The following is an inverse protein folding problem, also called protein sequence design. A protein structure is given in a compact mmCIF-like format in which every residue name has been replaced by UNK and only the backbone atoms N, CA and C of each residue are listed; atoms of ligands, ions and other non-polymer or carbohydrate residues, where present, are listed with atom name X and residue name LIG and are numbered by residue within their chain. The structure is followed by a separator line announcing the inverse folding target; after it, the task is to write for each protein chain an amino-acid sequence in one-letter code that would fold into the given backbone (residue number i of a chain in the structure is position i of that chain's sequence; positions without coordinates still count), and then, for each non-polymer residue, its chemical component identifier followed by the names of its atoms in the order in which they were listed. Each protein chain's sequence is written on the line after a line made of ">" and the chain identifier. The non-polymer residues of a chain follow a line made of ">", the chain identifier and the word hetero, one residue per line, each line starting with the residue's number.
data_IF_173084633636
#
_entry.id   IF_173084633636
#
_cell.length_a   1.000
_cell.length_b   1.000
_cell.length_c   1.000
_cell.angle_alpha   90.00
_cell.angle_beta   90.00
_cell.angle_gamma   90.00
#
_symmetry.space_group_name_H-M   'P 1'
#
loop_
_entity.id
_entity.type
_entity.pdbx_description
1 polymer ?
#
# COMPACT_ATOMS: atom_id res chain seq x y z
N UNK A 1 21.00 11.14 19.48
CA UNK A 1 19.77 10.48 18.61
C UNK A 1 20.84 10.46 17.12
N UNK A 2 20.44 9.14 16.36
CA UNK A 2 20.95 8.87 15.21
C UNK A 2 19.84 9.11 14.32
N UNK A 3 19.90 9.63 13.33
CA UNK A 3 18.58 9.60 12.01
C UNK A 3 18.46 8.42 11.57
N UNK A 4 17.56 8.22 10.98
CA UNK A 4 17.23 7.12 9.67
C UNK A 4 17.12 7.16 8.52
N UNK A 5 18.26 6.99 7.22
CA UNK A 5 17.73 7.81 6.15
C UNK A 5 16.99 6.66 5.26
N UNK A 6 16.11 6.97 5.03
CA UNK A 6 14.46 6.10 4.80
C UNK A 6 14.43 5.81 2.84
N UNK A 7 14.73 5.52 2.30
CA UNK A 7 14.26 5.61 0.50
C UNK A 7 13.10 4.97 0.35
N UNK A 8 11.96 5.67 -0.10
CA UNK A 8 10.78 4.90 -0.25
C UNK A 8 10.69 5.04 -2.24
N UNK A 9 10.44 4.46 -2.19
CA UNK A 9 10.81 3.60 -3.79
C UNK A 9 8.94 2.71 -4.13
N UNK A 10 8.82 2.82 -5.82
CA UNK A 10 7.92 1.39 -5.84
C UNK A 10 8.43 0.60 -7.20
N UNK A 11 8.54 -0.75 -7.27
CA UNK A 11 8.76 -1.50 -8.24
C UNK A 11 7.72 -2.40 -8.65
N UNK A 12 7.37 -1.94 -9.74
CA UNK A 12 6.01 -2.63 -10.71
C UNK A 12 6.41 -3.99 -10.61
N UNK A 13 5.58 -5.22 -10.01
CA UNK A 13 5.78 -6.09 -10.31
C UNK A 13 5.74 -6.57 -12.14
N UNK A 14 6.69 -7.70 -12.60
CA UNK A 14 6.36 -7.70 -13.90
C UNK A 14 7.49 -6.31 -15.09
N UNK A 15 7.65 -5.51 -14.52
CA UNK A 15 8.29 -4.31 -15.23
C UNK A 15 9.74 -4.03 -14.59
N UNK A 16 10.61 -4.41 -15.52
CA UNK A 16 12.10 -4.33 -15.38
C UNK A 16 12.78 -4.67 -13.75
N UNK A 17 12.43 -5.40 -13.20
CA UNK A 17 12.47 -5.84 -11.46
C UNK A 17 13.91 -5.89 -11.41
N UNK A 18 14.37 -6.24 -12.30
CA UNK A 18 16.19 -7.15 -11.72
C UNK A 18 17.04 -5.63 -11.74
N UNK A 19 16.54 -5.09 -12.68
CA UNK A 19 17.35 -3.78 -13.12
C UNK A 19 16.89 -2.82 -12.33
N UNK A 20 15.65 -2.73 -11.82
CA UNK A 20 15.63 -1.40 -10.60
C UNK A 20 15.83 -1.73 -9.33
N UNK A 21 15.77 -3.01 -9.26
CA UNK A 21 16.30 -3.27 -7.96
C UNK A 21 18.02 -3.06 -7.88
N UNK A 22 18.39 -3.87 -9.09
CA UNK A 22 19.63 -3.49 -9.34
C UNK A 22 20.47 -1.75 -8.85
N UNK A 23 19.65 -1.02 -9.94
CA UNK A 23 19.99 0.39 -9.38
C UNK A 23 19.23 0.89 -8.43
N UNK A 24 18.54 0.53 -7.50
CA UNK A 24 17.90 0.71 -6.22
C UNK A 24 19.51 0.12 -5.02
N UNK A 25 19.91 -0.95 -5.38
CA UNK A 25 21.12 -1.09 -4.31
C UNK A 25 22.22 -0.38 -4.77
N UNK A 26 22.37 0.20 -5.93
CA UNK A 26 23.40 1.05 -6.03
C UNK A 26 22.79 2.50 -5.35
N UNK A 27 21.97 3.04 -5.67
CA UNK A 27 21.30 3.94 -5.00
C UNK A 27 21.73 3.95 -3.44
N UNK A 28 21.22 2.93 -3.09
CA UNK A 28 21.31 2.80 -1.37
C UNK A 28 22.88 3.00 -1.22
N UNK A 29 23.93 2.41 -1.72
CA UNK A 29 25.08 2.56 -1.23
C UNK A 29 25.55 4.14 -1.28
N UNK A 30 25.34 4.12 -2.77
CA UNK A 30 25.85 6.09 -2.96
C UNK A 30 25.18 6.88 -1.65
N UNK A 31 23.87 6.50 -1.59
CA UNK A 31 23.14 7.37 -0.21
C UNK A 31 23.31 7.09 1.08
N UNK A 32 24.05 6.16 1.19
CA UNK A 32 24.09 5.38 2.73
C UNK A 32 22.99 5.34 3.23
N UNK A 33 21.75 4.88 2.50
CA UNK A 33 20.53 4.48 3.17
C UNK A 33 20.46 3.44 4.02
N UNK A 34 20.05 3.57 5.21
CA UNK A 34 19.40 2.76 6.29
C UNK A 34 18.86 1.70 6.01
N UNK A 35 17.27 2.34 4.85
CA UNK A 35 16.00 1.35 5.06
C UNK A 35 15.13 1.49 3.52
N UNK A 36 14.91 0.59 2.94
CA UNK A 36 13.93 1.09 2.06
C UNK A 36 12.68 0.82 2.16
N UNK A 37 11.69 1.52 1.60
CA UNK A 37 10.14 1.38 2.45
C UNK A 37 9.57 1.09 0.71
N UNK A 38 9.06 0.15 0.58
CA UNK A 38 8.68 -0.28 -0.94
C UNK A 38 7.02 0.07 -0.06
N UNK A 39 6.64 0.88 -1.62
CA UNK A 39 5.25 1.11 -1.72
C UNK A 39 4.67 0.08 -2.71
N UNK A 40 3.34 -0.57 -2.34
CA UNK A 40 2.65 -1.42 -3.01
C UNK A 40 1.65 -0.75 -3.65
N UNK A 41 0.92 -0.79 -5.04
CA UNK A 41 -0.03 -0.30 -5.54
C UNK A 41 -0.26 1.18 -5.31
N UNK A 42 0.92 1.76 -5.36
CA UNK A 42 0.96 2.83 -5.36
C UNK A 42 0.42 4.23 -6.90
N UNK A 43 0.12 5.51 -6.22
CA UNK A 43 -0.12 6.59 -7.19
C UNK A 43 -1.06 5.64 -8.47
N UNK A 44 -0.33 6.18 -9.66
CA UNK A 44 -0.66 5.55 -11.16
C UNK A 44 -0.83 3.94 -11.29
N UNK A 45 -0.37 3.21 -10.38
CA UNK A 45 -0.26 1.75 -10.47
C UNK A 45 -1.55 0.99 -9.55
N UNK A 46 -2.28 2.23 -9.25
CA UNK A 46 -3.17 1.18 -7.76
C UNK A 46 -4.64 1.26 -8.59
N UNK A 47 -4.95 -0.13 -8.42
CA UNK A 47 -5.97 -0.70 -8.67
C UNK A 47 -7.41 -1.11 -7.96
N UNK A 48 -6.97 0.08 -6.75
CA UNK A 48 -8.04 -0.23 -5.56
C UNK A 48 -7.65 -0.73 -4.63
N UNK A 49 -8.42 -1.79 -3.77
CA UNK A 49 -8.14 -2.65 -2.99
C UNK A 49 -7.99 -4.23 -3.79
N UNK A 50 -6.22 -4.05 -3.44
CA UNK A 50 -6.12 -5.59 -4.12
C UNK A 50 -6.89 -6.56 -3.37
N UNK A 51 -6.58 -7.76 -4.32
CA UNK A 51 -6.79 -9.36 -3.87
C UNK A 51 -5.42 -9.99 -3.27
N UNK A 52 -5.97 -11.11 -2.44
CA UNK A 52 -4.38 -11.62 -2.50
C UNK A 52 -3.40 -11.95 -3.21
N UNK A 53 -3.84 -12.69 -4.49
CA UNK A 53 -3.68 -13.20 -5.62
C UNK A 53 -2.78 -11.33 -6.15
N UNK A 54 -3.67 -10.45 -6.53
CA UNK A 54 -3.08 -9.38 -6.86
C UNK A 54 -1.91 -9.09 -6.09
N UNK A 55 -1.85 -9.05 -4.69
CA UNK A 55 -0.74 -9.11 -4.07
C UNK A 55 0.47 -9.62 -3.56
N UNK A 56 0.32 -10.42 -4.31
CA UNK A 56 1.34 -12.09 -4.37
C UNK A 56 3.06 -11.12 -4.65
N UNK A 57 2.66 -10.81 -6.19
CA UNK A 57 3.77 -10.70 -7.57
C UNK A 57 4.66 -9.26 -6.38
N UNK A 58 3.88 -8.36 -5.53
CA UNK A 58 4.71 -7.71 -4.73
C UNK A 58 5.27 -8.35 -3.45
N UNK A 59 4.55 -8.95 -2.75
CA UNK A 59 5.22 -9.84 -1.50
C UNK A 59 6.82 -10.72 -2.16
N UNK A 60 6.70 -11.06 -3.28
CA UNK A 60 7.38 -12.13 -4.20
C UNK A 60 8.69 -11.52 -4.38
N UNK A 61 8.83 -10.11 -4.92
CA UNK A 61 9.38 -9.28 -5.30
C UNK A 61 10.33 -8.41 -4.02
N UNK A 62 9.28 -8.24 -3.00
CA UNK A 62 9.62 -7.72 -1.60
C UNK A 62 11.01 -8.73 -1.05
N UNK A 63 9.98 -9.61 -1.31
CA UNK A 63 11.23 -11.08 -0.35
C UNK A 63 12.01 -11.39 -1.30
N UNK A 64 12.57 -10.90 -2.48
CA UNK A 64 13.63 -11.04 -3.06
C UNK A 64 14.55 -10.14 -2.96
N UNK A 65 13.95 -9.11 -2.57
CA UNK A 65 14.53 -7.75 -3.03
C UNK A 65 15.47 -7.43 -1.02
N UNK A 66 14.33 -7.93 -0.22
CA UNK A 66 14.97 -7.90 1.52
C UNK A 66 16.49 -8.66 1.51
N UNK A 67 17.16 -9.68 0.98
CA UNK A 67 18.15 -10.20 1.04
C UNK A 67 19.39 -9.59 0.76
N UNK A 68 18.88 -9.30 -0.13
CA UNK A 68 20.20 -8.16 -1.61
C UNK A 68 20.17 -7.14 -0.78
N UNK A 69 19.05 -6.37 -0.17
CA UNK A 69 19.26 -5.07 0.59
C UNK A 69 20.42 -5.32 1.72
N UNK A 70 19.64 -6.51 2.39
CA UNK A 70 20.11 -6.76 3.93
C UNK A 70 21.92 -6.98 3.95
N UNK A 71 22.42 -7.58 2.81
CA UNK A 71 23.69 -7.77 2.37
C UNK A 71 24.49 -6.30 2.09
N UNK A 72 23.96 -5.01 2.04
CA UNK A 72 24.74 -3.73 2.13
C UNK A 72 24.54 -3.12 3.22
N UNK A 73 23.82 -3.64 4.39
CA UNK A 73 23.31 -3.59 5.55
C UNK A 73 22.12 -2.28 5.82
N UNK A 74 21.18 -2.66 4.69
CA UNK A 74 19.81 -1.76 4.46
C UNK A 74 19.14 -2.45 4.73
N UNK A 75 17.90 -2.32 5.37
CA UNK A 75 16.67 -2.94 5.99
C UNK A 75 15.39 -2.73 4.81
N UNK A 76 14.36 -3.37 5.34
CA UNK A 76 13.34 -3.54 4.54
C UNK A 76 11.98 -2.77 4.77
N UNK A 77 11.34 -2.43 4.36
CA UNK A 77 9.88 -1.49 5.11
C UNK A 77 8.79 -2.00 4.05
N UNK A 78 7.49 -1.68 4.48
CA UNK A 78 6.67 -1.88 3.44
C UNK A 78 5.69 -0.70 3.54
N UNK A 79 5.00 -0.05 2.43
CA UNK A 79 4.17 1.17 2.27
C UNK A 79 2.60 0.47 1.68
N UNK A 80 1.70 -0.35 2.35
CA UNK A 80 0.81 -0.49 1.12
C UNK A 80 -0.10 0.68 0.99
N UNK A 81 0.30 2.30 0.67
CA UNK A 81 -0.05 3.19 0.04
C UNK A 81 -1.35 3.62 0.67
N UNK A 82 -2.36 2.82 0.64
CA UNK A 82 -3.69 3.17 0.92
C UNK A 82 -4.84 1.95 1.92
N UNK A 83 -5.20 2.60 2.71
CA UNK A 83 -5.98 1.39 3.48
C UNK A 83 -7.38 1.43 3.15
N UNK A 84 -8.48 2.72 3.13
CA UNK A 84 -9.70 3.22 2.76
C UNK A 84 -9.80 3.71 1.06
N UNK A 85 -8.65 3.66 0.36
CA UNK A 85 -8.55 3.94 -0.96
C UNK A 85 -8.69 5.26 -1.05
N UNK A 86 -7.71 6.63 -1.52
CA UNK A 86 -7.68 8.02 -1.79
C UNK A 86 -9.32 8.62 -2.17
N UNK A 87 -9.51 7.73 -3.32
CA UNK A 87 -10.45 8.55 -4.68
C UNK A 87 -11.20 7.32 -5.32
N UNK A 88 -12.23 7.38 -5.77
CA UNK A 88 -12.50 5.87 -6.71
C UNK A 88 -11.81 6.49 -7.84
N UNK A 89 -11.85 7.58 -8.69
CA UNK A 89 -11.12 7.92 -10.16
C UNK A 89 -11.26 6.65 -10.92
N UNK A 90 -12.65 6.34 -11.41
CA UNK A 90 -13.37 5.30 -11.96
C UNK A 90 -12.72 3.60 -11.21
N UNK A 91 -12.30 3.14 -10.11
CA UNK A 91 -12.67 1.75 -9.60
C UNK A 91 -13.71 1.60 -8.98
N UNK A 92 -13.91 0.22 -9.07
CA UNK A 92 -14.73 -0.46 -8.76
C UNK A 92 -13.95 -1.42 -7.76
N UNK A 93 -15.09 -1.79 -6.39
CA UNK A 93 -14.54 -3.28 -6.23
C UNK A 93 -14.92 -4.35 -6.87
N UNK A 94 -13.72 -4.96 -6.59
CA UNK A 94 -13.65 -6.92 -6.89
C UNK A 94 -15.05 -7.40 -6.95
N UNK A 95 -15.43 -8.50 -7.71
CA UNK A 95 -16.73 -8.67 -7.34
C UNK A 95 -17.01 -9.69 -5.63
N UNK A 96 -15.61 -10.15 -5.41
CA UNK A 96 -15.55 -11.00 -4.11
C UNK A 96 -15.73 -9.70 -2.75
N UNK A 97 -15.41 -8.56 -2.87
CA UNK A 97 -15.08 -7.01 -2.46
C UNK A 97 -16.59 -6.93 -1.65
N UNK A 98 -16.96 -7.77 -1.13
CA UNK A 98 -18.75 -7.21 -0.63
C UNK A 98 -17.87 -6.14 0.51
N UNK A 99 -17.88 -5.02 0.45
CA UNK A 99 -17.81 -4.18 1.03
C UNK A 99 -18.61 -3.28 0.99
N UNK A 100 -19.02 -2.52 2.82
CA UNK A 100 -19.90 -0.98 2.36
C UNK A 100 -19.09 -0.05 2.20
N UNK A 101 -19.46 0.86 1.14
CA UNK A 101 -18.52 2.18 0.33
C UNK A 101 -19.34 2.90 1.52
N UNK A 102 -18.16 4.04 1.37
CA UNK A 102 -18.41 5.54 2.28
C UNK A 102 -19.70 6.38 1.64
N UNK A 103 -20.02 6.81 2.31
CA UNK A 103 -20.82 7.84 1.58
C UNK A 103 -21.41 8.76 2.46
N UNK A 104 -21.55 10.24 1.68
CA UNK A 104 -21.36 11.62 2.05
C UNK A 104 -22.78 11.77 2.84
N UNK A 105 -22.55 13.53 2.80
CA UNK A 105 -23.89 14.29 3.69
C UNK A 105 -24.67 14.05 2.38
N UNK A 106 -24.61 14.03 1.88
CA UNK A 106 -25.84 14.11 1.01
C UNK A 106 -26.22 12.93 0.01
N UNK A 107 -25.61 11.80 0.64
CA UNK A 107 -26.03 10.44 0.20
C UNK A 107 -25.63 9.83 -0.85
N UNK A 108 -24.53 10.58 -1.60
CA UNK A 108 -23.34 9.73 -2.67
C UNK A 108 -22.35 9.18 -2.04
N UNK A 109 -22.81 7.74 -2.58
CA UNK A 109 -22.09 6.78 -2.68
C UNK A 109 -20.52 6.67 -3.51
N UNK A 110 -19.52 6.23 -2.91
CA UNK A 110 -18.07 5.78 -3.70
C UNK A 110 -18.91 4.34 -4.27
N UNK A 111 -17.50 4.06 -4.80
CA UNK A 111 -17.84 2.84 -5.93
C UNK A 111 -16.62 1.94 -5.74
N UNK A 112 -15.25 2.50 -4.63
CA UNK A 112 -14.70 1.85 -4.38
C UNK A 112 -14.21 1.92 -2.86
N UNK A 113 -14.41 2.99 -2.64
CA UNK A 113 -13.92 3.29 -1.63
C UNK A 113 -14.29 3.19 -0.38
N UNK A 114 -14.03 2.23 0.95
CA UNK A 114 -14.96 1.68 1.89
C UNK A 114 -14.89 2.31 3.36
N UNK A 115 -16.40 1.79 3.68
CA UNK A 115 -16.75 2.18 4.83
C UNK A 115 -15.70 1.46 6.00
N UNK A 116 -15.07 2.42 6.51
CA UNK A 116 -14.46 1.79 7.93
C UNK A 116 -15.24 0.89 8.80
N UNK A 117 -16.50 0.87 9.37
CA UNK A 117 -17.06 0.46 9.80
C UNK A 117 -17.72 -0.57 9.30
N UNK A 118 -17.16 -1.19 7.95
CA UNK A 118 -17.77 -2.33 7.27
C UNK A 118 -16.78 -3.34 7.69
N UNK A 119 -17.53 -4.50 8.55
CA UNK A 119 -17.22 -6.18 8.76
C UNK A 119 -15.99 -6.41 7.95
N UNK A 120 -16.48 -6.61 6.42
CA UNK A 120 -15.91 -7.11 5.26
C UNK A 120 -14.96 -6.73 4.89
N UNK A 121 -14.58 -5.21 4.92
CA UNK A 121 -13.68 -4.41 4.79
C UNK A 121 -12.44 -4.43 5.98
N UNK A 122 -12.91 -4.81 7.28
CA UNK A 122 -11.88 -5.11 8.53
C UNK A 122 -11.64 -6.37 8.41
N UNK A 123 -11.59 -7.43 8.27
CA UNK A 123 -11.84 -8.60 7.58
C UNK A 123 -10.27 -8.57 6.72
N UNK A 124 -10.93 -8.07 5.81
CA UNK A 124 -9.84 -7.55 4.76
C UNK A 124 -8.69 -7.06 5.17
N UNK A 125 -8.47 -6.02 6.12
CA UNK A 125 -7.64 -4.82 6.05
C UNK A 125 -6.28 -5.49 6.79
N UNK A 126 -7.10 -6.89 7.92
CA UNK A 126 -6.60 -7.26 8.70
C UNK A 126 -5.73 -8.86 7.88
N UNK A 127 -6.35 -9.53 7.52
CA UNK A 127 -5.55 -10.50 6.46
C UNK A 127 -4.58 -9.82 5.48
N UNK A 128 -5.08 -8.37 4.81
CA UNK A 128 -4.01 -7.97 4.06
C UNK A 128 -2.75 -7.28 4.95
N UNK A 129 -2.77 -6.76 5.44
CA UNK A 129 -1.83 -6.55 6.94
C UNK A 129 -1.23 -7.62 7.13
N UNK A 130 -1.71 -8.65 7.55
CA UNK A 130 -0.99 -9.59 8.09
C UNK A 130 0.17 -10.58 6.96
N UNK A 131 -0.56 -10.59 5.62
CA UNK A 131 0.16 -10.87 4.41
C UNK A 131 1.20 -9.88 4.36
N UNK A 132 1.28 -8.73 4.74
CA UNK A 132 2.20 -7.83 4.33
C UNK A 132 3.11 -8.16 5.43
N UNK A 133 2.83 -8.31 6.94
CA UNK A 133 3.70 -8.68 7.65
C UNK A 133 4.59 -10.32 7.58
N UNK A 134 4.01 -11.08 6.63
CA UNK A 134 4.77 -12.29 6.53
C UNK A 134 5.96 -12.75 5.95
N UNK A 135 6.47 -10.86 5.40
CA UNK A 135 8.02 -11.03 4.97
C UNK A 135 8.64 -10.43 5.94
N UNK A 136 8.15 -9.83 7.32
CA UNK A 136 8.77 -9.74 8.48
C UNK A 136 9.50 -8.50 7.91
N UNK A 137 9.06 -7.27 7.56
CA UNK A 137 9.80 -6.27 7.57
C UNK A 137 9.83 -5.55 8.72
N UNK A 138 11.34 -4.34 8.60
CA UNK A 138 11.80 -3.93 9.58
C UNK A 138 10.59 -2.88 10.33
N UNK A 139 9.68 -2.33 9.43
CA UNK A 139 8.38 -1.64 9.78
C UNK A 139 7.38 -1.73 8.53
N UNK A 140 6.55 -1.96 9.24
CA UNK A 140 5.06 -1.95 8.09
C UNK A 140 4.48 -0.68 8.31
N UNK A 141 4.12 -0.04 7.26
CA UNK A 141 3.56 1.49 7.67
C UNK A 141 1.85 1.65 7.63
N UNK A 142 1.37 1.94 8.82
CA UNK A 142 -0.37 2.52 8.99
C UNK A 142 -0.17 3.83 8.13
N UNK A 143 -1.36 3.56 7.27
CA UNK A 143 -1.63 4.88 6.22
C UNK A 143 -1.89 6.08 7.32
N UNK A 144 -1.37 7.23 7.11
CA UNK A 144 -1.64 8.65 7.28
C UNK A 144 -2.73 9.22 6.95
N UNK A 145 -3.32 9.02 6.06
CA UNK A 145 -4.32 9.65 4.91
C UNK A 145 -5.94 8.49 5.19
N UNK A 146 -5.57 7.73 6.70
CA UNK A 146 -6.95 7.22 7.20
C UNK A 146 -7.92 8.04 7.84
N UNK A 147 -8.51 8.97 6.85
CA UNK A 147 -9.51 9.74 7.28
C UNK A 147 -10.96 9.79 6.76
N UNK A 148 -11.85 10.68 7.05
CA UNK A 148 -13.14 10.29 7.02
C UNK A 148 -13.64 11.71 5.98
N UNK A 149 -12.56 12.43 5.54
CA UNK A 149 -13.21 13.50 4.76
C UNK A 149 -11.83 12.86 3.20
N UNK A 150 -11.87 14.72 2.01
CA UNK A 150 -11.06 13.88 1.17
C UNK A 150 -11.16 13.23 0.60
N UNK A 151 -12.31 12.69 -0.01
CA UNK A 151 -11.96 10.95 -0.64
C UNK A 151 -13.12 11.28 -1.48
N UNK A 152 -12.96 12.09 -2.75
CA UNK A 152 -13.03 12.23 -4.32
C UNK A 152 -13.85 10.51 -4.72
N UNK A 153 -15.00 10.88 -4.96
CA UNK A 153 -16.05 12.11 -6.01
C UNK A 153 -16.97 12.35 -4.20
N UNK A 154 -16.92 11.88 -3.01
CA UNK A 154 -17.61 12.44 -2.22
C UNK A 154 -17.74 13.86 -1.24
N UNK A 155 -18.51 14.66 -1.18
CA UNK A 155 -18.30 15.67 -0.54
C UNK A 155 -18.03 15.81 0.93
N UNK A 156 -17.33 16.18 1.67
CA UNK A 156 -16.84 16.57 2.82
C UNK A 156 -18.38 17.07 3.62
N UNK A 157 -18.39 16.43 4.71
CA UNK A 157 -17.93 15.13 5.66
C UNK A 157 -18.21 13.80 5.07
N UNK A 158 -17.62 13.00 4.85
CA UNK A 158 -17.67 11.31 4.55
C UNK A 158 -18.11 10.44 5.70
N UNK A 159 -18.74 9.53 5.86
CA UNK A 159 -18.83 9.04 6.81
C UNK A 159 -20.30 9.19 7.22
N UNK A 160 -21.59 8.82 6.20
CA UNK A 160 -23.20 8.59 6.49
C UNK A 160 -23.61 7.18 6.35
N UNK A 161 -22.77 5.99 6.33
CA UNK A 161 -22.97 5.35 6.66
C UNK A 161 -22.96 4.71 8.19
#
# INVERSE_FOLDING_TARGET
>A
MSFKYLVRCAIQPGFHEDEKLKNLVEFCKASKADDVMFFINCEDLNQGHLTMEETKPWMDLISRAKPVLARIGVTTSINPWTSLLHCDRGRTLRPNQKFFLMVDRNGMKATAQACPLCRGWRKYIAEIYAYYASVKPFTLWVEDDFRLHNHAPLSDPQCFC
#
